data_IF_302942874890
#
_entry.id   IF_302942874890
#
_cell.length_a   1.000
_cell.length_b   1.000
_cell.length_c   1.000
_cell.angle_alpha   90.00
_cell.angle_beta   90.00
_cell.angle_gamma   90.00
#
_symmetry.space_group_name_H-M   'P 1'
#
loop_
_entity.id
_entity.type
_entity.pdbx_description
1 polymer ?
#
# COMPACT_ATOMS: atom_id res chain seq x y z
N UNK A 1 13.09 14.21 8.78
CA UNK A 1 12.54 14.50 10.01
C UNK A 1 10.86 15.36 9.72
N UNK A 2 11.16 16.70 9.43
CA UNK A 2 9.63 17.89 8.51
C UNK A 2 8.62 16.88 8.16
N UNK A 3 8.80 15.84 7.35
CA UNK A 3 7.72 15.50 7.04
C UNK A 3 7.21 14.32 7.57
N UNK A 4 7.63 13.50 8.12
CA UNK A 4 7.67 12.74 9.29
C UNK A 4 6.49 13.47 9.90
N UNK A 5 7.30 14.91 10.45
CA UNK A 5 6.72 14.63 11.94
C UNK A 5 4.59 16.19 11.00
N UNK A 6 5.32 16.34 10.00
CA UNK A 6 4.26 16.80 9.28
C UNK A 6 2.67 15.62 9.23
N UNK A 7 3.19 14.90 8.46
CA UNK A 7 2.21 13.74 8.40
C UNK A 7 2.48 12.93 9.69
N UNK A 8 2.15 13.22 10.89
CA UNK A 8 1.80 12.80 12.25
C UNK A 8 0.50 13.85 12.18
N UNK A 9 0.98 15.23 12.24
CA UNK A 9 0.20 15.95 12.98
C UNK A 9 -1.00 16.09 12.12
N UNK A 10 -0.67 15.95 10.66
CA UNK A 10 -2.28 16.37 9.31
C UNK A 10 -2.49 15.15 8.69
N UNK A 11 -1.82 14.14 9.21
CA UNK A 11 -2.58 12.84 8.71
C UNK A 11 -3.75 11.80 9.39
N UNK A 12 -3.81 11.05 8.75
CA UNK A 12 -5.24 10.22 9.46
C UNK A 12 -5.53 8.81 8.65
N UNK A 13 -5.77 7.97 9.49
CA UNK A 13 -5.66 6.39 9.64
C UNK A 13 -7.33 5.90 9.88
N UNK A 14 -8.57 5.41 8.83
CA UNK A 14 -9.18 4.75 9.18
C UNK A 14 -9.25 3.21 8.77
N UNK A 15 -10.61 2.23 8.86
CA UNK A 15 -10.35 1.15 8.47
C UNK A 15 -12.07 0.41 8.40
N UNK A 16 -12.15 -0.02 7.10
CA UNK A 16 -13.93 -0.49 6.90
C UNK A 16 -13.87 -2.02 6.54
N UNK A 17 -14.58 -2.77 6.98
CA UNK A 17 -15.22 -3.79 6.81
C UNK A 17 -16.25 -4.09 5.54
N UNK A 18 -16.01 -4.38 4.46
CA UNK A 18 -17.30 -3.61 3.60
C UNK A 18 -17.94 -5.14 2.68
N UNK A 19 -18.91 -5.46 2.91
CA UNK A 19 -19.71 -6.54 1.76
C UNK A 19 -19.49 -6.30 0.44
N UNK A 20 -19.16 -7.51 -0.23
CA UNK A 20 -19.45 -7.55 -1.99
C UNK A 20 -20.71 -6.69 -2.41
N UNK A 21 -21.09 -6.12 -3.14
CA UNK A 21 -22.28 -4.98 -3.67
C UNK A 21 -22.70 -3.84 -2.80
N UNK A 22 -22.09 -3.93 -1.77
CA UNK A 22 -22.68 -2.78 -0.64
C UNK A 22 -21.98 -1.37 -1.00
N UNK A 23 -22.72 -0.34 -0.69
CA UNK A 23 -22.42 1.22 -0.51
C UNK A 23 -21.62 1.43 0.78
N UNK A 24 -20.51 2.16 0.70
CA UNK A 24 -20.45 2.90 2.28
C UNK A 24 -19.65 3.97 2.11
N UNK A 25 -19.48 4.66 3.38
CA UNK A 25 -18.93 5.93 3.39
C UNK A 25 -18.10 5.72 5.00
N UNK A 26 -16.86 6.54 4.57
CA UNK A 26 -15.85 5.97 5.72
C UNK A 26 -16.40 7.07 7.07
N UNK A 27 -16.53 6.03 7.92
CA UNK A 27 -16.76 6.29 9.33
C UNK A 27 -15.86 5.91 10.54
N UNK A 28 -15.34 4.93 9.73
CA UNK A 28 -14.37 4.29 11.43
C UNK A 28 -13.03 4.85 10.67
N UNK A 29 -12.42 5.88 11.92
CA UNK A 29 -11.33 6.36 12.15
C UNK A 29 -10.89 6.12 13.13
N UNK A 30 -9.68 5.70 12.83
CA UNK A 30 -8.99 4.65 14.41
C UNK A 30 -7.76 5.92 14.39
N UNK A 31 -6.84 6.71 13.68
CA UNK A 31 -6.31 7.35 14.62
C UNK A 31 -6.17 8.57 13.26
N UNK A 32 -6.38 9.61 14.28
CA UNK A 32 -6.23 11.36 13.27
C UNK A 32 -5.14 12.44 14.04
N UNK A 33 -4.31 13.06 13.36
CA UNK A 33 -3.11 14.13 14.09
C UNK A 33 -4.67 14.93 14.02
N UNK A 34 -3.86 16.02 15.26
CA UNK A 34 -4.25 17.06 15.58
C UNK A 34 -4.53 17.92 14.66
N UNK A 35 -4.47 18.28 13.36
CA UNK A 35 -4.70 18.87 12.36
C UNK A 35 -5.35 18.62 11.19
N UNK A 36 -5.72 17.07 11.35
CA UNK A 36 -6.26 15.96 10.36
C UNK A 36 -7.50 16.12 10.18
N UNK A 37 -8.23 16.39 8.60
CA UNK A 37 -9.27 16.55 8.23
C UNK A 37 -9.90 15.88 7.71
N UNK A 38 -10.39 13.99 8.60
CA UNK A 38 -10.93 13.09 7.99
C UNK A 38 -12.16 13.18 7.59
N UNK A 39 -13.14 14.74 7.73
CA UNK A 39 -14.56 15.32 7.57
C UNK A 39 -14.46 15.08 5.78
N UNK A 40 -13.43 15.50 4.96
CA UNK A 40 -13.01 15.52 3.82
C UNK A 40 -13.60 13.89 2.88
N UNK A 41 -13.78 13.41 3.43
CA UNK A 41 -14.20 11.65 3.42
C UNK A 41 -15.81 11.57 3.79
N UNK A 42 -16.44 12.44 4.07
CA UNK A 42 -17.32 12.68 4.78
C UNK A 42 -18.50 12.32 3.24
N UNK A 43 -18.42 13.06 2.33
CA UNK A 43 -18.93 13.41 0.87
C UNK A 43 -18.70 12.70 0.07
N UNK A 44 -18.07 11.49 0.40
CA UNK A 44 -17.97 10.28 -0.58
C UNK A 44 -18.33 9.10 -0.37
N UNK A 45 -19.22 8.76 -1.99
CA UNK A 45 -19.94 7.18 -1.46
C UNK A 45 -18.82 6.59 -2.12
N UNK A 46 -18.66 5.09 -1.43
CA UNK A 46 -18.00 4.42 -2.53
C UNK A 46 -18.68 2.78 -2.63
N UNK A 47 -18.18 2.18 -3.29
CA UNK A 47 -19.05 0.86 -3.97
C UNK A 47 -18.31 -0.34 -4.27
N UNK A 48 -18.42 -1.02 -3.57
CA UNK A 48 -17.34 -2.33 -3.30
C UNK A 48 -18.39 -3.40 -4.57
N UNK A 49 -18.21 -3.22 -5.58
CA UNK A 49 -18.89 -3.18 -6.97
C UNK A 49 -18.72 -5.17 -6.97
N UNK A 50 -17.25 -5.56 -6.42
CA UNK A 50 -17.36 -7.11 -6.31
C UNK A 50 -16.04 -7.23 -5.47
N UNK A 51 -16.30 -7.83 -4.60
CA UNK A 51 -14.63 -8.97 -4.50
C UNK A 51 -14.80 -10.22 -4.53
N UNK A 52 -13.45 -11.05 -4.86
CA UNK A 52 -12.86 -12.24 -4.97
C UNK A 52 -12.09 -12.05 -4.23
N UNK A 53 -11.70 -13.66 -4.23
CA UNK A 53 -10.47 -14.52 -3.88
C UNK A 53 -10.03 -15.13 -4.93
N UNK A 54 -8.34 -15.55 -4.95
CA UNK A 54 -8.06 -16.10 -5.95
C UNK A 54 -7.17 -17.30 -5.49
N UNK A 55 -7.16 -18.30 -6.01
CA UNK A 55 -6.52 -19.62 -5.22
C UNK A 55 -5.45 -20.15 -5.62
N UNK A 56 -4.88 -20.76 -4.77
CA UNK A 56 -3.32 -21.42 -5.59
C UNK A 56 -3.97 -23.17 -5.83
N UNK A 57 -3.50 -23.96 -6.68
CA UNK A 57 -3.77 -25.27 -6.66
C UNK A 57 -3.61 -26.14 -5.45
N UNK A 58 -2.92 -25.68 -4.61
CA UNK A 58 -3.13 -26.49 -3.46
C UNK A 58 -4.24 -25.88 -2.36
N UNK A 59 -5.12 -25.25 -2.51
CA UNK A 59 -6.35 -24.46 -1.70
C UNK A 59 -5.64 -23.14 -0.99
N UNK A 60 -4.18 -22.91 -0.94
CA UNK A 60 -4.00 -21.48 -0.39
C UNK A 60 -4.70 -19.79 -1.22
N UNK A 61 -4.52 -19.01 -0.54
CA UNK A 61 -5.05 -17.61 -1.04
C UNK A 61 -3.12 -17.31 -2.03
N UNK A 62 -3.65 -17.05 -3.19
CA UNK A 62 -2.88 -16.60 -4.05
C UNK A 62 -2.82 -15.30 -4.40
N UNK A 63 -4.08 -14.25 -4.12
CA UNK A 63 -4.51 -12.85 -4.16
C UNK A 63 -6.07 -13.24 -4.14
N UNK A 64 -6.29 -11.73 -3.13
CA UNK A 64 -7.52 -11.11 -3.04
C UNK A 64 -7.63 -9.81 -3.79
N UNK A 65 -8.70 -9.60 -4.26
CA UNK A 65 -9.24 -8.23 -5.22
C UNK A 65 -10.49 -7.97 -4.55
N UNK A 66 -10.35 -6.36 -4.85
CA UNK A 66 -11.85 -5.47 -4.88
C UNK A 66 -11.84 -4.41 -6.01
N UNK A 67 -12.77 -5.02 -6.09
CA UNK A 67 -13.74 -3.62 -7.47
C UNK A 67 -14.56 -2.60 -6.84
N UNK A 68 -13.29 -1.21 -6.43
CA UNK A 68 -14.20 -0.49 -6.09
C UNK A 68 -14.61 1.06 -6.86
N UNK A 69 -15.99 1.42 -6.82
CA UNK A 69 -16.02 2.67 -7.33
C UNK A 69 -16.47 3.74 -6.49
N UNK A 70 -15.74 5.00 -6.60
CA UNK A 70 -16.28 6.21 -6.29
C UNK A 70 -16.97 6.90 -7.13
N UNK A 71 -18.08 7.14 -6.15
CA UNK A 71 -19.68 7.74 -6.31
C UNK A 71 -19.80 9.54 -6.00
N UNK A 72 -20.08 9.86 -6.88
CA UNK A 72 -20.73 11.50 -6.43
C UNK A 72 -21.81 11.72 -5.51
N UNK A 73 -22.53 12.73 -5.39
CA UNK A 73 -23.35 13.07 -4.48
C UNK A 73 -24.43 12.93 -5.22
N UNK A 74 -24.32 12.39 -6.78
CA UNK A 74 -25.59 12.08 -7.36
C UNK A 74 -25.32 10.94 -7.89
N UNK A 75 -24.54 9.88 -7.37
CA UNK A 75 -24.59 8.60 -7.57
C UNK A 75 -23.94 8.16 -8.30
N UNK A 76 -23.08 9.53 -9.41
CA UNK A 76 -22.35 8.97 -10.96
C UNK A 76 -21.05 8.18 -10.30
N UNK A 77 -20.94 7.49 -10.79
CA UNK A 77 -19.44 6.40 -11.08
C UNK A 77 -18.36 8.17 -11.64
N UNK A 78 -17.68 8.52 -10.65
CA UNK A 78 -16.26 9.23 -10.87
C UNK A 78 -15.13 8.72 -11.05
N UNK A 79 -15.12 7.25 -10.38
CA UNK A 79 -13.77 6.78 -10.72
C UNK A 79 -14.33 5.33 -9.99
N UNK A 80 -13.04 4.52 -10.49
CA UNK A 80 -12.96 2.81 -10.71
C UNK A 80 -12.46 2.23 -10.78
N UNK A 81 -11.84 1.25 -9.60
CA UNK A 81 -10.31 0.73 -9.57
C UNK A 81 -10.68 -0.50 -9.33
N UNK A 82 -9.61 -1.82 -9.57
CA UNK A 82 -9.26 -2.73 -8.58
C UNK A 82 -8.31 -2.63 -8.09
N UNK A 83 -8.72 -3.25 -6.83
CA UNK A 83 -7.19 -2.72 -6.31
C UNK A 83 -7.26 -4.06 -5.60
N UNK A 84 -5.91 -4.71 -5.24
CA UNK A 84 -5.04 -5.61 -4.67
C UNK A 84 -4.50 -5.57 -3.76
N UNK A 85 -3.77 -6.16 -2.99
CA UNK A 85 -2.22 -6.46 -2.14
C UNK A 85 -1.18 -5.39 -3.04
N UNK A 86 -0.88 -4.36 -2.33
CA UNK A 86 0.18 -3.20 -3.02
C UNK A 86 -0.24 -2.43 -4.24
N UNK A 87 -1.36 -2.53 -4.64
CA UNK A 87 -2.20 -1.64 -5.50
C UNK A 87 -3.40 -1.40 -5.26
N UNK A 88 -2.99 -0.36 -4.47
CA UNK A 88 -3.99 0.58 -3.75
C UNK A 88 -4.71 1.38 -4.78
N UNK A 89 -5.76 2.21 -4.97
CA UNK A 89 -7.01 2.93 -4.89
C UNK A 89 -6.25 4.24 -4.31
N UNK A 90 -6.15 5.71 -5.22
CA UNK A 90 -5.84 6.65 -4.48
C UNK A 90 -6.90 7.93 -5.55
N UNK A 91 -7.54 8.83 -4.06
CA UNK A 91 -8.55 9.60 -4.17
C UNK A 91 -8.33 10.81 -3.42
N UNK A 92 -8.68 12.44 -4.01
CA UNK A 92 -7.88 13.15 -3.24
C UNK A 92 -7.40 13.15 -2.08
N UNK A 93 -5.94 12.45 -2.73
CA UNK A 93 -4.63 12.45 -1.46
C UNK A 93 -5.03 11.54 -0.19
N UNK A 94 -6.61 10.49 -0.25
CA UNK A 94 -6.79 9.50 0.40
C UNK A 94 -6.27 8.04 -0.29
N UNK A 95 -5.63 7.16 0.54
CA UNK A 95 -5.20 5.96 -0.27
C UNK A 95 -5.88 4.96 0.32
N UNK A 96 -6.80 4.14 -0.16
CA UNK A 96 -7.28 2.85 -0.17
C UNK A 96 -6.75 1.81 0.28
N UNK A 97 -6.52 0.68 0.74
CA UNK A 97 -5.31 -0.51 0.67
C UNK A 97 -6.33 -1.62 0.75
N UNK A 98 -6.11 -2.34 0.15
CA UNK A 98 -6.54 -4.14 0.52
C UNK A 98 -5.85 -4.58 1.33
N UNK A 99 -6.36 -4.96 3.02
CA UNK A 99 -5.47 -5.26 4.19
C UNK A 99 -6.49 -6.51 4.36
N UNK A 100 -7.35 -6.94 4.71
CA UNK A 100 -8.35 -8.15 4.75
C UNK A 100 -9.33 -8.66 4.34
N UNK A 101 -9.86 -10.00 4.37
CA UNK A 101 -11.12 -10.18 4.06
C UNK A 101 -12.05 -10.96 4.93
N UNK A 102 -13.29 -11.14 4.53
CA UNK A 102 -14.08 -11.91 5.43
C UNK A 102 -15.10 -12.44 4.75
N UNK A 103 -15.65 -13.07 5.43
CA UNK A 103 -17.64 -13.79 4.71
C UNK A 103 -18.64 -12.57 5.91
N UNK A 104 -19.12 -11.84 4.91
CA UNK A 104 -20.34 -11.33 5.72
C UNK A 104 -21.63 -11.62 5.93
N UNK A 105 -21.97 -12.57 4.51
CA UNK A 105 -23.16 -13.35 4.94
C UNK A 105 -23.59 -14.25 3.93
N UNK A 106 -24.36 -14.75 4.32
CA UNK A 106 -24.76 -15.97 2.98
C UNK A 106 -26.23 -16.31 2.70
N UNK A 107 -26.52 -16.01 1.34
CA UNK A 107 -27.76 -16.16 0.44
C UNK A 107 -28.34 -17.57 0.54
N UNK A 108 -29.29 -17.34 0.90
CA UNK A 108 -30.07 -18.93 1.25
C UNK A 108 -31.70 -19.04 0.78
N UNK A 109 -32.06 -20.03 0.66
CA UNK A 109 -33.85 -20.55 0.03
C UNK A 109 -33.68 -21.13 1.51
N UNK A 110 -34.96 -20.90 2.00
CA UNK A 110 -35.26 -21.66 2.88
C UNK A 110 -37.11 -22.69 2.38
N UNK A 111 -36.74 -24.00 2.31
CA UNK A 111 -37.85 -24.00 1.19
C UNK A 111 -38.43 -23.35 -0.07
N UNK A 112 -39.92 -22.91 -0.59
CA UNK A 112 -39.80 -22.30 -1.04
C UNK A 112 -39.85 -20.33 -0.91
N UNK A 113 -39.31 -19.87 0.16
CA UNK A 113 -39.12 -18.54 0.41
C UNK A 113 -38.06 -17.85 -0.77
N UNK A 114 -38.54 -16.64 -0.71
CA UNK A 114 -37.69 -16.27 -1.79
C UNK A 114 -35.97 -16.17 -0.55
N UNK A 115 -35.01 -15.57 -1.77
CA UNK A 115 -33.66 -15.34 -1.24
C UNK A 115 -33.31 -14.63 0.33
N UNK A 116 -32.94 -15.09 0.87
CA UNK A 116 -32.80 -14.44 2.14
C UNK A 116 -31.20 -14.69 2.65
N UNK A 117 -30.80 -13.14 3.21
CA UNK A 117 -29.21 -12.73 3.25
C UNK A 117 -29.27 -12.76 4.83
N UNK A 118 -28.34 -14.02 4.96
CA UNK A 118 -28.13 -13.88 6.88
C UNK A 118 -27.11 -13.86 7.27
N UNK A 119 -26.54 -12.71 7.88
CA UNK A 119 -25.18 -12.02 8.38
C UNK A 119 -24.10 -13.97 8.79
N UNK A 120 -23.47 -13.21 9.04
CA UNK A 120 -21.92 -14.49 9.16
C UNK A 120 -21.32 -13.75 10.41
N UNK A 121 -21.26 -14.53 11.54
CA UNK A 121 -20.30 -13.85 12.43
C UNK A 121 -18.91 -14.58 12.57
N UNK A 122 -17.75 -13.74 13.02
CA UNK A 122 -16.37 -14.03 12.77
C UNK A 122 -16.64 -14.81 14.56
N UNK A 123 -16.46 -16.15 14.34
CA UNK A 123 -16.40 -16.89 15.32
C UNK A 123 -15.18 -16.90 15.91
N UNK A 124 -14.62 -16.63 17.69
CA UNK A 124 -13.78 -17.06 17.75
C UNK A 124 -13.02 -18.46 18.27
N UNK A 125 -11.95 -19.06 17.20
CA UNK A 125 -11.62 -20.57 17.73
C UNK A 125 -10.66 -20.50 18.12
N UNK A 126 -9.71 -21.28 19.33
CA UNK A 126 -8.71 -21.71 20.13
C UNK A 126 -7.56 -21.90 19.14
N UNK A 127 -7.77 -22.21 18.03
CA UNK A 127 -6.26 -21.87 16.83
C UNK A 127 -6.40 -21.10 15.65
N UNK A 128 -4.91 -21.38 14.80
CA UNK A 128 -4.86 -20.43 14.02
C UNK A 128 -5.77 -20.59 12.49
N UNK A 129 -7.16 -20.72 12.73
CA UNK A 129 -8.39 -20.88 11.34
C UNK A 129 -8.87 -19.39 11.65
N UNK A 130 -9.63 -18.81 10.73
CA UNK A 130 -10.43 -17.74 10.66
C UNK A 130 -11.81 -19.08 10.32
N UNK A 131 -12.56 -18.88 11.27
CA UNK A 131 -14.19 -19.38 10.96
C UNK A 131 -15.24 -18.42 11.34
N UNK A 132 -16.48 -18.73 10.34
CA UNK A 132 -17.66 -17.79 10.53
C UNK A 132 -18.55 -18.45 10.35
N UNK A 133 -19.83 -18.35 11.24
CA UNK A 133 -20.58 -18.81 11.56
C UNK A 133 -22.23 -18.03 11.99
N UNK A 134 -23.38 -18.80 10.53
CA UNK A 134 -24.61 -18.59 11.39
C UNK A 134 -25.93 -19.49 11.82
N UNK A 135 -26.56 -19.40 12.57
CA UNK A 135 -27.62 -20.22 13.07
C UNK A 135 -28.63 -20.46 12.50
N UNK A 136 -29.35 -20.93 11.78
CA UNK A 136 -30.57 -21.41 10.83
C UNK A 136 -32.04 -22.03 11.43
N UNK A 137 -32.71 -21.65 11.16
CA UNK A 137 -33.64 -22.44 12.48
C UNK A 137 -34.22 -23.01 11.66
N UNK A 138 -34.63 -24.22 12.15
CA UNK A 138 -35.36 -25.43 11.47
C UNK A 138 -37.09 -25.66 12.30
N UNK A 139 -37.20 -24.64 12.84
CA UNK A 139 -39.00 -24.10 13.32
C UNK A 139 -38.88 -23.36 13.20
N UNK A 140 -40.24 -22.75 13.11
CA UNK A 140 -40.80 -21.41 13.31
C UNK A 140 -40.88 -20.84 14.63
N UNK A 141 -40.76 -21.54 16.06
CA UNK A 141 -40.98 -21.21 16.89
C UNK A 141 -39.68 -21.16 17.50
N UNK A 142 -38.15 -21.40 16.54
CA UNK A 142 -37.11 -20.77 16.96
C UNK A 142 -36.75 -22.07 18.27
N UNK A 143 -37.32 -22.96 18.50
CA UNK A 143 -37.11 -24.46 19.34
C UNK A 143 -35.44 -25.28 18.60
N UNK A 144 -35.45 -25.37 17.67
CA UNK A 144 -34.45 -26.00 16.62
C UNK A 144 -33.86 -25.30 15.30
N UNK A 145 -32.58 -25.66 15.11
CA UNK A 145 -32.06 -25.14 14.06
C UNK A 145 -30.41 -25.63 13.69
N UNK A 146 -29.73 -25.05 12.81
CA UNK A 146 -28.79 -25.73 12.88
C UNK A 146 -27.47 -24.30 12.71
N UNK A 147 -26.35 -25.17 12.60
CA UNK A 147 -25.21 -23.80 12.60
C UNK A 147 -24.59 -23.72 11.34
N UNK A 148 -24.63 -22.96 10.73
CA UNK A 148 -23.63 -23.49 9.50
C UNK A 148 -22.41 -22.55 9.44
N UNK A 149 -21.64 -22.83 9.24
CA UNK A 149 -20.07 -22.46 9.28
C UNK A 149 -19.24 -22.77 8.07
N UNK A 150 -18.57 -21.64 7.67
CA UNK A 150 -17.79 -21.80 6.60
C UNK A 150 -16.31 -20.82 7.41
N UNK A 151 -14.91 -21.62 6.75
CA UNK A 151 -13.58 -20.89 6.75
C UNK A 151 -13.00 -20.11 5.71
N UNK A 152 -13.42 -20.18 4.93
CA UNK A 152 -12.90 -19.49 3.31
C UNK A 152 -14.23 -19.24 2.32
N UNK A 153 -13.71 -18.56 0.81
CA UNK A 153 -14.80 -18.06 0.24
C UNK A 153 -14.67 -19.29 -1.08
N UNK A 154 -13.72 -20.22 -0.85
CA UNK A 154 -14.17 -21.34 -1.79
C UNK A 154 -15.50 -22.32 -1.90
N UNK A 155 -16.14 -21.78 -0.88
CA UNK A 155 -17.69 -22.12 -0.72
C UNK A 155 -18.04 -23.22 -0.27
N UNK A 156 -16.81 -24.22 0.76
CA UNK A 156 -17.52 -25.36 1.43
C UNK A 156 -18.73 -24.61 2.48
N UNK A 157 -19.21 -25.22 2.90
CA UNK A 157 -19.88 -24.73 3.97
C UNK A 157 -20.71 -26.10 4.60
N UNK A 158 -20.04 -26.09 6.55
CA UNK A 158 -20.35 -27.11 6.81
C UNK A 158 -21.72 -26.71 7.70
N UNK A 159 -22.41 -27.68 7.72
CA UNK A 159 -23.67 -27.95 8.90
C UNK A 159 -23.79 -28.98 9.70
N UNK A 160 -23.89 -28.12 11.21
CA UNK A 160 -23.62 -29.09 12.74
C UNK A 160 -25.55 -28.85 12.94
N UNK A 161 -25.71 -29.56 13.57
CA UNK A 161 -26.84 -29.85 14.50
C UNK A 161 -26.86 -29.45 16.05
N UNK A 162 -27.50 -29.35 16.62
CA UNK A 162 -27.68 -28.64 17.96
C UNK A 162 -26.68 -29.16 18.98
N UNK A 163 -26.43 -30.41 18.51
CA UNK A 163 -25.39 -31.65 19.10
C UNK A 163 -23.96 -31.47 19.24
N UNK A 164 -23.95 -30.63 17.95
CA UNK A 164 -22.19 -30.10 17.32
C UNK A 164 -22.24 -31.45 16.72
N UNK A 165 -23.29 -32.47 16.00
CA UNK A 165 -22.64 -33.07 14.66
C UNK A 165 -22.86 -32.75 13.37
N UNK A 166 -21.86 -33.21 12.73
CA UNK A 166 -21.92 -32.47 11.35
C UNK A 166 -22.76 -33.57 10.36
N UNK A 167 -23.84 -32.47 10.03
CA UNK A 167 -25.12 -33.16 9.30
C UNK A 167 -24.80 -33.17 7.99
N UNK A 168 -24.27 -32.27 7.58
CA UNK A 168 -24.26 -32.41 5.57
C UNK A 168 -22.80 -31.10 5.77
N UNK A 169 -22.48 -30.93 4.24
CA UNK A 169 -21.37 -30.46 3.95
C UNK A 169 -22.28 -30.14 2.39
N UNK A 170 -22.08 -28.52 2.12
CA UNK A 170 -22.60 -27.66 1.19
C UNK A 170 -21.83 -26.89 0.28
N UNK A 171 -21.97 -26.89 -0.96
CA UNK A 171 -21.27 -26.05 -1.44
C UNK A 171 -22.32 -24.91 -2.43
N UNK A 172 -22.56 -23.58 -2.93
CA UNK A 172 -23.11 -22.78 -3.61
C UNK A 172 -24.11 -23.59 -4.88
N UNK A 173 -25.36 -23.55 -4.64
CA UNK A 173 -26.18 -24.21 -5.72
C UNK A 173 -26.74 -25.56 -5.38
N UNK A 174 -26.04 -26.27 -4.64
CA UNK A 174 -26.57 -27.39 -3.18
C UNK A 174 -27.52 -26.97 -2.54
N UNK A 175 -28.52 -28.54 -2.13
CA UNK A 175 -29.24 -27.98 -1.20
C UNK A 175 -29.37 -28.95 -0.15
N UNK A 176 -30.02 -29.45 0.67
CA UNK A 176 -30.39 -30.53 1.83
C UNK A 176 -31.45 -30.81 2.68
N UNK A 177 -32.02 -31.60 2.85
CA UNK A 177 -33.47 -31.58 3.45
C UNK A 177 -32.89 -31.83 4.84
N UNK A 178 -33.49 -31.23 5.89
CA UNK A 178 -32.90 -31.32 7.11
C UNK A 178 -34.39 -31.00 8.07
N UNK A 179 -34.48 -32.28 8.75
CA UNK A 179 -35.85 -32.39 9.75
C UNK A 179 -37.18 -31.73 8.75
N UNK A 180 -37.37 -32.09 7.55
CA UNK A 180 -38.28 -31.62 6.66
C UNK A 180 -38.29 -30.25 6.21
N UNK A 181 -37.08 -29.53 6.51
CA UNK A 181 -36.70 -28.29 5.74
C UNK A 181 -35.90 -28.55 4.70
N UNK A 182 -35.62 -27.70 3.66
CA UNK A 182 -35.08 -27.49 2.77
C UNK A 182 -34.15 -26.38 2.47
N UNK A 183 -32.83 -26.51 2.19
CA UNK A 183 -31.59 -25.88 2.93
C UNK A 183 -31.25 -25.56 1.41
N UNK A 184 -31.28 -24.07 0.92
CA UNK A 184 -30.55 -24.10 -1.02
C UNK A 184 -29.21 -22.97 -0.28
N UNK A 185 -28.29 -23.34 -0.60
CA UNK A 185 -27.31 -22.24 -0.94
C UNK A 185 -27.19 -21.48 -1.90
N UNK A 186 -27.20 -20.27 -2.09
CA UNK A 186 -27.45 -19.72 -3.45
C UNK A 186 -25.81 -18.42 -3.40
N UNK A 187 -25.30 -18.19 -2.52
CA UNK A 187 -24.00 -17.64 -2.65
C UNK A 187 -23.72 -17.47 -1.21
N UNK A 188 -22.39 -17.68 -0.95
CA UNK A 188 -21.27 -16.94 -0.22
C UNK A 188 -20.88 -15.30 -0.27
N UNK A 189 -20.62 -14.71 0.39
CA UNK A 189 -20.98 -12.96 0.08
C UNK A 189 -19.59 -12.60 1.21
N UNK A 190 -18.80 -12.12 0.40
CA UNK A 190 -17.40 -12.30 0.96
C UNK A 190 -17.38 -10.66 1.15
N UNK A 191 -16.78 -10.24 2.15
CA UNK A 191 -16.42 -8.64 2.47
C UNK A 191 -14.77 -9.00 2.63
N UNK A 192 -14.64 -7.36 2.16
CA UNK A 192 -13.12 -6.60 1.75
C UNK A 192 -12.85 -6.01 2.82
N UNK A 193 -11.76 -5.91 3.71
CA UNK A 193 -10.93 -5.18 4.91
C UNK A 193 -10.03 -4.10 4.14
N UNK A 194 -10.92 -2.78 4.14
CA UNK A 194 -10.62 -1.45 3.37
C UNK A 194 -9.46 -0.66 4.65
N UNK A 195 -8.09 -0.22 4.63
CA UNK A 195 -7.48 0.74 5.35
C UNK A 195 -7.95 2.13 4.09
N UNK A 196 -7.55 3.24 5.02
CA UNK A 196 -7.65 4.42 4.24
C UNK A 196 -7.00 5.08 5.31
N UNK A 197 -5.57 5.39 4.42
CA UNK A 197 -4.39 6.63 4.86
C UNK A 197 -4.81 7.53 3.85
N UNK A 198 -4.14 8.96 4.75
CA UNK A 198 -4.07 9.78 4.34
C UNK A 198 -3.27 10.41 5.12
N UNK A 199 -1.42 10.86 4.20
CA UNK A 199 -0.87 11.44 4.75
C UNK A 199 -0.12 12.49 4.24
N UNK A 200 -0.34 13.62 4.40
CA UNK A 200 0.36 14.69 3.58
C UNK A 200 1.72 15.05 3.68
N UNK A 201 2.50 14.34 4.64
CA UNK A 201 3.95 14.40 5.11
C UNK A 201 4.75 13.86 3.93
N UNK A 202 4.03 12.60 3.03
CA UNK A 202 4.82 11.74 1.90
C UNK A 202 5.48 12.36 1.09
N UNK A 203 5.04 13.82 0.17
CA UNK A 203 5.27 14.29 -1.07
C UNK A 203 6.90 15.30 -0.20
N UNK A 204 6.21 16.00 1.26
CA UNK A 204 7.96 16.53 1.56
C UNK A 204 8.84 15.59 2.06
N UNK A 205 8.61 14.18 2.29
CA UNK A 205 9.46 13.40 2.59
C UNK A 205 10.48 12.53 1.19
N UNK A 206 9.84 12.75 0.62
CA UNK A 206 10.13 12.52 -1.01
C UNK A 206 10.76 13.61 -1.64
N UNK A 207 10.91 15.08 -1.32
CA UNK A 207 11.95 16.00 -1.71
C UNK A 207 12.60 15.88 -1.00
N UNK A 208 12.66 15.24 0.39
CA UNK A 208 14.04 15.84 1.08
C UNK A 208 14.87 14.37 0.67
N UNK A 209 14.69 13.44 0.47
CA UNK A 209 15.52 12.30 -0.49
C UNK A 209 15.87 12.68 -2.10
N UNK A 210 15.11 13.65 -2.65
CA UNK A 210 15.74 13.95 -3.88
C UNK A 210 16.69 15.09 -3.65
N UNK A 211 16.56 16.04 -2.57
CA UNK A 211 17.63 17.16 -2.26
C UNK A 211 18.90 16.02 -1.51
N UNK A 212 18.86 15.09 -1.53
CA UNK A 212 19.90 14.03 -0.29
C UNK A 212 20.47 13.94 -1.31
N UNK A 213 19.96 12.92 -2.11
CA UNK A 213 20.73 12.55 -3.50
C UNK A 213 21.21 13.66 -4.32
N UNK A 214 20.95 14.69 -4.84
CA UNK A 214 21.06 15.47 -5.40
C UNK A 214 22.54 15.95 -4.55
N UNK A 215 22.61 16.64 -3.36
CA UNK A 215 23.70 16.71 -2.83
C UNK A 215 24.79 15.78 -2.37
N UNK A 216 24.50 14.28 -2.40
CA UNK A 216 25.19 13.16 -3.03
C UNK A 216 26.00 13.41 -3.91
N UNK A 217 25.40 13.41 -5.40
CA UNK A 217 25.93 13.48 -6.41
C UNK A 217 26.63 14.96 -6.72
N UNK A 218 26.24 15.81 -6.03
CA UNK A 218 27.31 17.22 -5.93
C UNK A 218 28.60 16.90 -5.12
N UNK A 219 27.98 16.24 -4.00
CA UNK A 219 29.44 15.63 -3.45
C UNK A 219 30.63 14.90 -4.43
N UNK A 220 29.84 14.33 -5.38
CA UNK A 220 31.05 13.64 -6.32
C UNK A 220 31.59 14.35 -7.28
N UNK A 221 30.92 15.91 -7.52
CA UNK A 221 31.98 16.18 -8.84
C UNK A 221 32.95 17.15 -7.68
N UNK A 222 34.44 16.87 -8.79
CA UNK A 222 35.44 17.62 -7.84
C UNK A 222 35.81 18.88 -8.56
N UNK A 223 36.02 19.47 -7.43
CA UNK A 223 36.14 20.86 -7.70
C UNK A 223 38.03 21.26 -6.66
N UNK A 224 37.86 22.18 -8.21
CA UNK A 224 39.62 22.05 -8.46
C UNK A 224 40.34 23.37 -8.29
N UNK A 225 40.51 24.04 -7.65
CA UNK A 225 41.44 25.69 -8.06
C UNK A 225 42.76 25.93 -8.13
N UNK A 226 42.77 26.42 -8.98
CA UNK A 226 44.71 26.81 -9.47
C UNK A 226 44.85 28.09 -9.52
N UNK A 227 45.91 28.78 -8.67
CA UNK A 227 46.32 29.94 -8.74
C UNK A 227 47.54 30.57 -9.83
N UNK A 228 47.85 31.56 -10.21
CA UNK A 228 48.70 31.46 -11.02
C UNK A 228 49.51 32.98 -10.97
N UNK A 229 50.83 33.23 -9.78
CA UNK A 229 51.05 34.58 -9.39
C UNK A 229 52.66 34.42 -10.52
N UNK A 230 52.66 35.66 -11.03
CA UNK A 230 53.92 36.10 -11.85
C UNK A 230 54.58 37.50 -10.94
N UNK A 231 55.58 37.00 -10.74
CA UNK A 231 56.74 37.64 -10.14
C UNK A 231 57.82 37.57 -9.89
N UNK A 232 58.54 38.80 -10.34
CA UNK A 232 60.06 38.75 -10.74
C UNK A 232 60.77 37.80 -11.31
N UNK A 233 59.82 37.78 -12.86
CA UNK A 233 60.38 36.98 -13.99
C UNK A 233 60.22 35.70 -13.91
N UNK A 234 59.79 35.62 -12.57
CA UNK A 234 59.12 33.78 -12.36
C UNK A 234 57.92 33.61 -12.37
N UNK A 235 57.06 32.31 -12.55
CA UNK A 235 55.75 31.88 -12.67
C UNK A 235 55.66 30.78 -11.67
N UNK A 236 54.44 31.38 -10.48
CA UNK A 236 54.05 30.36 -9.64
C UNK A 236 53.06 30.24 -9.89
N UNK A 237 52.63 28.63 -9.78
CA UNK A 237 51.26 28.26 -9.81
C UNK A 237 51.23 27.00 -8.79
N UNK A 238 49.92 27.20 -8.04
CA UNK A 238 49.53 26.54 -7.01
C UNK A 238 48.06 25.90 -7.04
N UNK A 239 47.48 25.13 -6.60
CA UNK A 239 46.24 24.87 -7.03
C UNK A 239 45.42 23.46 -5.33
N UNK A 240 44.51 23.30 -5.45
CA UNK A 240 43.55 22.89 -4.40
C UNK A 240 42.74 22.07 -5.09
N UNK A 241 42.78 21.03 -5.06
CA UNK A 241 41.18 19.86 -4.99
C UNK A 241 41.24 19.45 -3.59
N UNK A 242 39.49 19.19 -4.14
CA UNK A 242 38.97 18.29 -2.97
C UNK A 242 38.97 16.73 -3.11
N UNK A 243 39.29 16.09 -4.49
CA UNK A 243 39.61 14.81 -4.36
C UNK A 243 40.33 14.52 -5.73
N UNK A 244 40.74 13.42 -5.58
CA UNK A 244 41.73 12.84 -7.22
C UNK A 244 42.64 13.63 -6.73
N UNK A 245 43.17 14.16 -5.68
CA UNK A 245 44.72 15.12 -5.83
C UNK A 245 46.17 14.20 -6.63
N UNK A 246 46.18 13.18 -6.87
CA UNK A 246 47.10 12.83 -7.92
C UNK A 246 46.65 13.26 -9.45
N UNK A 247 45.63 12.95 -9.52
CA UNK A 247 44.70 12.87 -11.05
C UNK A 247 44.83 14.84 -11.03
N UNK A 248 44.73 15.17 -10.17
CA UNK A 248 44.78 16.94 -10.52
C UNK A 248 46.24 17.67 -10.38
N UNK A 249 47.30 16.54 -9.51
CA UNK A 249 48.61 17.14 -9.88
C UNK A 249 49.43 16.98 -11.49
N UNK A 250 48.80 15.51 -11.70
CA UNK A 250 49.38 15.11 -13.18
C UNK A 250 49.01 16.09 -14.07
N UNK A 251 47.29 16.67 -13.90
CA UNK A 251 46.86 17.51 -14.67
C UNK A 251 47.73 19.07 -14.43
N UNK A 252 47.77 19.34 -13.55
CA UNK A 252 48.76 20.59 -12.94
C UNK A 252 50.49 20.81 -13.82
N UNK A 253 50.78 19.46 -13.76
CA UNK A 253 52.10 19.30 -13.99
C UNK A 253 51.81 19.22 -15.92
N UNK A 254 51.18 18.99 -16.03
CA UNK A 254 50.90 18.72 -17.61
C UNK A 254 50.36 20.30 -18.56
N UNK A 255 50.04 20.64 -17.83
CA UNK A 255 50.08 22.37 -17.86
C UNK A 255 50.89 23.17 -18.09
N UNK A 256 51.56 23.54 -17.45
CA UNK A 256 52.90 23.62 -16.98
C UNK A 256 53.74 23.20 -18.31
N UNK A 257 54.02 21.76 -17.79
CA UNK A 257 54.94 20.89 -18.70
C UNK A 257 54.57 21.85 -20.44
N UNK A 258 52.78 22.14 -20.93
CA UNK A 258 52.47 22.47 -22.02
C UNK A 258 53.04 24.49 -22.17
N UNK A 259 53.05 24.88 -21.17
CA UNK A 259 53.72 26.29 -21.10
C UNK A 259 54.92 26.20 -20.99
N UNK A 260 55.79 25.48 -20.49
CA UNK A 260 56.83 25.34 -20.70
C UNK A 260 57.91 25.08 -22.40
N UNK A 261 57.29 24.01 -23.01
CA UNK A 261 57.25 24.09 -24.25
C UNK A 261 56.93 25.42 -25.13
N UNK A 262 56.07 25.62 -25.11
CA UNK A 262 55.35 27.19 -25.58
C UNK A 262 56.23 27.96 -25.55
N UNK A 263 57.11 28.22 -24.82
CA UNK A 263 58.41 29.32 -24.04
C UNK A 263 59.40 28.90 -24.83
N UNK A 264 59.77 27.95 -24.81
CA UNK A 264 60.88 27.56 -25.75
C UNK A 264 61.27 28.04 -27.49
N UNK A 265 60.06 28.15 -27.82
CA UNK A 265 59.44 29.07 -29.10
C UNK A 265 59.41 30.28 -28.80
N UNK A 266 59.41 31.08 -27.69
CA UNK A 266 59.23 32.53 -27.54
C UNK A 266 60.49 33.21 -26.18
N UNK A 267 61.48 32.40 -26.44
CA UNK A 267 62.71 33.01 -25.46
C UNK A 267 62.30 33.39 -24.53
N UNK A 268 61.49 33.24 -22.96
CA UNK A 268 61.60 33.82 -21.54
C UNK A 268 61.21 32.47 -20.75
N UNK A 269 62.00 31.94 -19.77
CA UNK A 269 62.83 31.22 -18.72
C UNK A 269 61.63 31.02 -17.93
N UNK A 270 61.45 29.84 -17.55
CA UNK A 270 60.29 29.13 -16.53
C UNK A 270 61.21 28.77 -15.15
N UNK A 271 61.27 29.00 -13.67
CA UNK A 271 61.14 29.00 -12.51
C UNK A 271 61.20 27.42 -12.27
N UNK A 272 61.18 26.18 -12.42
CA UNK A 272 60.59 24.84 -11.60
C UNK A 272 60.11 25.14 -10.34
N UNK A 273 58.88 24.96 -9.89
CA UNK A 273 58.28 24.86 -8.51
C UNK A 273 58.66 23.29 -7.11
N UNK A 274 58.90 23.86 -6.25
CA UNK A 274 58.82 23.10 -5.08
C UNK A 274 57.33 22.67 -4.61
N UNK A 275 56.68 21.30 -4.46
CA UNK A 275 54.97 21.14 -4.13
C UNK A 275 55.63 21.42 -2.60
N UNK A 276 54.59 22.27 -2.08
CA UNK A 276 54.06 22.48 -0.65
C UNK A 276 53.06 21.83 -0.16
N UNK A 277 52.96 20.08 0.14
CA UNK A 277 52.35 19.70 0.42
C UNK A 277 51.73 20.26 2.43
N UNK A 278 50.56 20.85 2.69
CA UNK A 278 49.87 21.19 3.84
C UNK A 278 48.59 20.18 3.63
#
# INVERSE_FOLDING_TARGET
>A
MAGAIWGSITGFMGQEMIASGENFQVQNIIDAGPLAKPEITKDWLFKVNRFWIDFTPTGGIDQFYSDISVLDQQGQEVKRKTIFVNEPLRYHGVTFYQTDWGIAAIRIKINKSPVLQLPMAQLNTNGNGRLWGTWIPTKTDLSAGVSLLAKDLQGTLLIYDAKGQLVDTLRPGMSTNINGVTLKIVEVVGSTGLQLKADPGIPIVYAGFGLLMLGVLMSYVSHSQIWALQKDGHFYVGGKTNRAQVAFEREVLDILDLLSTRKDEQGVAIATTESVAG
#
